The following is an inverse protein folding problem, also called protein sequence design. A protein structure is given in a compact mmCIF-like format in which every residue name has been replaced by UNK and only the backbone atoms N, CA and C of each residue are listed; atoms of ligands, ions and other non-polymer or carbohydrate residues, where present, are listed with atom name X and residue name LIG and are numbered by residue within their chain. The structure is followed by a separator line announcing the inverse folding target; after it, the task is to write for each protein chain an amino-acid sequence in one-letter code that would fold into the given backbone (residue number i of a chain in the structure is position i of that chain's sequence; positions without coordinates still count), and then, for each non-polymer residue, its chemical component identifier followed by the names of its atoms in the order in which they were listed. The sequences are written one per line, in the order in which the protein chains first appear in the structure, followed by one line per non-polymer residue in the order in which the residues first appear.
data_IF_404012851019
#
_entry.id   IF_404012851019
#
_cell.length_a   1.000
_cell.length_b   1.000
_cell.length_c   1.000
_cell.angle_alpha   90.00
_cell.angle_beta   90.00
_cell.angle_gamma   90.00
#
_symmetry.space_group_name_H-M   'P 1'
#
loop_
_entity.id
_entity.type
_entity.pdbx_description
1 polymer ?
#
# COMPACT_ATOMS: atom_id res chain seq x y z
N UNK A 1 -16.52 -12.89 23.12
CA UNK A 1 -14.88 -11.78 22.84
C UNK A 1 -15.38 -12.56 21.46
N UNK A 2 -15.22 -11.70 20.54
CA UNK A 2 -15.25 -12.00 19.25
C UNK A 2 -13.06 -11.85 18.64
N UNK A 3 -13.32 -12.67 18.22
CA UNK A 3 -11.69 -12.85 18.00
C UNK A 3 -11.88 -11.54 16.63
N UNK A 4 -10.84 -10.69 16.70
CA UNK A 4 -10.44 -9.40 15.85
C UNK A 4 -10.26 -10.46 14.63
N UNK A 5 -11.16 -9.55 13.36
CA UNK A 5 -11.20 -9.99 12.22
C UNK A 5 -9.47 -10.52 11.59
N UNK A 6 -8.82 -11.23 11.02
CA UNK A 6 -7.55 -11.26 10.07
C UNK A 6 -8.06 -10.76 8.87
N UNK A 7 -7.05 -10.07 8.05
CA UNK A 7 -7.04 -9.29 7.20
C UNK A 7 -5.80 -10.14 6.43
N UNK A 8 -6.20 -10.58 5.14
CA UNK A 8 -4.95 -10.87 4.31
C UNK A 8 -4.23 -9.94 3.34
N UNK A 9 -3.42 -10.32 2.76
CA UNK A 9 -2.40 -9.77 2.01
C UNK A 9 -2.23 -10.01 0.74
N UNK A 10 -1.65 -10.27 -0.54
CA UNK A 10 -1.37 -10.53 -1.69
C UNK A 10 -0.64 -9.87 -2.51
N UNK A 11 0.03 -10.19 -3.38
CA UNK A 11 1.26 -9.33 -4.58
C UNK A 11 0.56 -10.56 -5.55
N UNK A 12 0.33 -9.78 -6.56
CA UNK A 12 -0.44 -10.77 -8.18
C UNK A 12 0.82 -11.12 -8.62
N UNK A 13 1.97 -10.45 -8.90
CA UNK A 13 3.05 -10.40 -9.30
C UNK A 13 3.26 -10.94 -10.73
N UNK A 14 3.76 -11.79 -11.30
CA UNK A 14 3.19 -12.39 -12.84
C UNK A 14 2.54 -13.71 -12.69
N UNK A 15 1.69 -14.01 -11.73
CA UNK A 15 1.25 -15.40 -11.79
C UNK A 15 0.25 -15.31 -12.70
N UNK A 16 0.16 -16.95 -12.64
CA UNK A 16 -1.02 -17.18 -13.76
C UNK A 16 -1.96 -16.95 -13.04
N UNK A 17 -3.34 -16.83 -13.48
CA UNK A 17 -4.81 -16.50 -13.07
C UNK A 17 -5.30 -17.73 -11.96
N UNK A 18 -4.89 -18.79 -12.59
CA UNK A 18 -5.40 -19.85 -11.89
C UNK A 18 -4.81 -20.20 -10.24
N UNK A 19 -3.53 -19.95 -10.51
CA UNK A 19 -2.40 -19.97 -9.26
C UNK A 19 -2.92 -19.25 -8.41
N UNK A 20 -3.36 -17.63 -9.00
CA UNK A 20 -3.47 -16.89 -7.88
C UNK A 20 -4.87 -17.44 -7.01
N UNK A 21 -6.12 -17.49 -7.76
CA UNK A 21 -6.88 -17.97 -7.12
C UNK A 21 -7.04 -19.16 -6.52
N UNK A 22 -5.72 -20.10 -6.46
CA UNK A 22 -5.96 -21.44 -5.69
C UNK A 22 -5.45 -20.98 -4.35
N UNK A 23 -4.60 -19.67 -4.36
CA UNK A 23 -3.70 -18.98 -3.16
C UNK A 23 -4.30 -18.31 -2.56
N UNK A 24 -5.43 -17.74 -3.28
CA UNK A 24 -7.00 -17.24 -2.42
C UNK A 24 -8.04 -18.19 -1.97
N UNK A 25 -8.46 -19.64 -2.44
CA UNK A 25 -8.81 -20.13 -1.83
C UNK A 25 -8.40 -20.93 -0.52
N UNK A 26 -7.33 -21.30 -0.89
CA UNK A 26 -6.45 -22.12 0.33
C UNK A 26 -6.43 -21.23 1.88
N UNK A 27 -6.65 -20.10 1.58
CA UNK A 27 -6.94 -19.03 3.14
C UNK A 27 -8.36 -19.19 3.30
N UNK A 28 -8.93 -19.43 1.94
CA UNK A 28 -10.62 -19.32 2.72
C UNK A 28 -10.81 -17.55 2.06
N UNK A 29 -10.40 -17.02 1.21
CA UNK A 29 -10.20 -15.55 1.10
C UNK A 29 -12.10 -15.70 -0.19
N UNK A 30 -12.48 -14.78 0.48
CA UNK A 30 -14.17 -14.68 -0.07
C UNK A 30 -14.26 -13.57 -0.40
N UNK A 31 -13.07 -12.39 -0.51
CA UNK A 31 -12.99 -10.88 -1.25
C UNK A 31 -11.84 -10.45 -1.58
N UNK A 32 -11.47 -10.14 -2.61
CA UNK A 32 -10.25 -9.00 -3.08
C UNK A 32 -10.47 -7.91 -2.93
N UNK A 33 -9.68 -6.90 -2.15
CA UNK A 33 -9.55 -5.51 -2.45
C UNK A 33 -8.23 -4.94 -3.28
N UNK A 34 -8.22 -4.60 -4.30
CA UNK A 34 -7.34 -4.05 -5.22
C UNK A 34 -7.17 -2.62 -4.64
N UNK A 35 -6.27 -2.12 -4.47
CA UNK A 35 -5.02 -1.16 -3.80
C UNK A 35 -4.58 0.11 -4.73
N UNK A 36 -4.22 -0.93 -5.72
CA UNK A 36 -3.45 -0.06 -6.64
C UNK A 36 -3.94 0.82 -7.56
N UNK A 37 -3.22 2.02 -7.15
CA UNK A 37 -3.40 3.60 -7.65
C UNK A 37 -4.04 3.02 -9.39
N UNK A 38 -3.30 2.24 -10.07
CA UNK A 38 -3.70 2.03 -11.54
C UNK A 38 -3.50 0.50 -11.47
N UNK A 39 -4.73 -0.01 -11.61
CA UNK A 39 -5.05 -1.28 -11.83
C UNK A 39 -5.17 -2.09 -13.23
N UNK A 40 -3.97 -1.40 -14.19
CA UNK A 40 -4.50 -1.77 -15.43
C UNK A 40 -2.91 -2.21 -15.67
N UNK A 41 -2.63 -3.36 -16.36
CA UNK A 41 -1.03 -3.97 -16.91
C UNK A 41 -1.22 -4.19 -18.06
N UNK A 42 0.09 -4.03 -18.87
CA UNK A 42 0.33 -4.49 -20.06
C UNK A 42 0.64 -5.88 -20.00
N UNK A 43 1.71 -5.86 -19.16
CA UNK A 43 2.50 -7.28 -18.81
C UNK A 43 1.52 -8.31 -18.44
N UNK A 44 0.30 -8.32 -17.94
CA UNK A 44 -0.22 -8.79 -16.56
C UNK A 44 -1.50 -8.63 -17.00
N UNK A 45 -2.39 -8.60 -18.01
CA UNK A 45 -3.66 -8.21 -18.83
C UNK A 45 -4.50 -8.87 -17.87
N UNK A 46 -4.46 -10.07 -17.73
CA UNK A 46 -5.30 -11.12 -16.38
C UNK A 46 -5.36 -10.56 -15.38
N UNK A 47 -4.40 -9.39 -14.90
CA UNK A 47 -4.89 -8.50 -13.78
C UNK A 47 -5.18 -7.41 -13.64
N UNK A 48 -5.83 -6.82 -14.95
CA UNK A 48 -6.41 -5.75 -15.09
C UNK A 48 -8.04 -5.68 -14.90
N UNK A 49 -8.26 -4.48 -14.29
CA UNK A 49 -9.72 -4.65 -13.50
C UNK A 49 -10.57 -5.37 -13.70
N UNK A 50 -10.78 -5.06 -15.00
CA UNK A 50 -12.13 -5.77 -16.06
C UNK A 50 -11.68 -7.42 -15.86
N UNK A 51 -11.17 -7.57 -16.62
CA UNK A 51 -10.68 -9.33 -16.64
C UNK A 51 -10.40 -10.06 -14.87
N UNK A 52 -9.88 -9.16 -14.29
CA UNK A 52 -10.07 -9.17 -12.61
C UNK A 52 -11.34 -9.63 -12.01
N UNK A 53 -11.93 -8.57 -12.00
CA UNK A 53 -13.19 -8.31 -10.97
C UNK A 53 -14.04 -9.87 -12.21
N UNK A 54 -14.20 -10.12 -13.41
CA UNK A 54 -15.19 -11.15 -14.08
C UNK A 54 -13.94 -12.46 -13.72
N UNK A 55 -13.01 -12.77 -13.54
CA UNK A 55 -12.60 -13.75 -13.09
C UNK A 55 -12.81 -14.76 -11.65
N UNK A 56 -12.71 -13.51 -10.52
CA UNK A 56 -13.03 -13.14 -9.51
C UNK A 56 -14.32 -13.88 -9.14
N UNK A 57 -15.51 -13.44 -9.72
CA UNK A 57 -16.76 -13.61 -9.64
C UNK A 57 -17.05 -14.68 -10.22
N UNK A 58 -16.45 -15.18 -11.43
CA UNK A 58 -16.61 -17.01 -11.85
C UNK A 58 -15.87 -17.40 -10.61
N UNK A 59 -15.41 -17.20 -9.76
CA UNK A 59 -14.92 -18.50 -8.68
C UNK A 59 -15.28 -17.99 -7.48
N UNK A 60 -16.59 -17.28 -7.20
CA UNK A 60 -17.27 -16.93 -6.25
C UNK A 60 -16.75 -16.10 -5.35
N UNK A 61 -15.59 -15.34 -5.55
CA UNK A 61 -14.90 -14.04 -5.09
C UNK A 61 -14.68 -12.39 -5.38
N UNK A 62 -15.67 -11.94 -4.52
CA UNK A 62 -16.01 -10.72 -4.92
C UNK A 62 -14.76 -9.82 -4.75
N UNK A 63 -15.15 -8.62 -5.85
CA UNK A 63 -13.75 -7.45 -6.30
C UNK A 63 -14.21 -6.59 -5.75
N UNK A 64 -13.22 -5.52 -4.83
CA UNK A 64 -14.01 -4.10 -4.90
C UNK A 64 -12.26 -2.93 -5.02
N UNK A 65 -12.61 -2.28 -6.59
CA UNK A 65 -11.82 -1.70 -5.99
C UNK A 65 -11.21 0.16 -5.19
N UNK A 66 -10.23 0.02 -4.42
CA UNK A 66 -9.83 0.71 -3.56
C UNK A 66 -8.86 1.78 -3.61
N UNK A 67 -8.23 1.50 -5.02
CA UNK A 67 -7.17 2.31 -5.43
C UNK A 67 -7.04 3.36 -5.32
N UNK A 68 -8.52 4.15 -5.21
CA UNK A 68 -8.74 5.48 -5.21
C UNK A 68 -8.19 6.22 -3.59
N UNK A 69 -9.21 5.25 -2.87
CA UNK A 69 -8.63 5.83 -0.82
C UNK A 69 -7.34 4.80 -0.84
N UNK A 70 -6.46 4.11 -1.01
CA UNK A 70 -5.55 3.27 -0.51
C UNK A 70 -4.34 3.08 -1.24
N UNK A 71 -4.75 3.70 -2.38
CA UNK A 71 -3.13 3.69 -3.57
C UNK A 71 -2.18 4.85 -3.34
N UNK A 72 -0.81 4.31 -3.66
CA UNK A 72 0.28 5.02 -2.84
C UNK A 72 0.51 6.42 -4.17
N UNK A 73 -0.62 6.71 -4.78
CA UNK A 73 -0.53 7.65 -5.46
C UNK A 73 -1.53 8.70 -5.76
N UNK A 74 -1.78 9.40 -4.08
CA UNK A 74 -2.65 10.25 -4.31
C UNK A 74 -2.80 11.62 -5.12
N UNK A 75 -3.57 12.31 -5.52
CA UNK A 75 -3.62 13.48 -6.22
C UNK A 75 -3.19 14.74 -5.42
N UNK A 76 -3.75 14.60 -4.18
CA UNK A 76 -3.14 16.07 -3.48
C UNK A 76 -1.71 16.13 -3.45
N UNK A 77 -1.44 17.38 -3.52
CA UNK A 77 0.05 17.83 -2.99
C UNK A 77 0.45 17.74 -2.09
N UNK A 78 -0.15 17.91 -0.97
CA UNK A 78 0.25 17.91 0.26
C UNK A 78 0.54 16.61 0.77
N UNK A 79 0.25 15.60 -0.09
CA UNK A 79 1.00 14.30 0.80
C UNK A 79 2.36 14.31 0.86
N UNK A 80 3.18 15.36 -0.18
CA UNK A 80 4.35 14.92 -1.27
C UNK A 80 5.24 15.90 -0.48
N UNK A 81 6.36 15.54 -0.32
CA UNK A 81 7.67 16.22 0.04
C UNK A 81 8.69 15.96 -1.04
N UNK A 82 9.41 17.09 -1.66
CA UNK A 82 10.25 16.81 -2.52
C UNK A 82 9.90 15.99 -3.71
N UNK A 83 8.84 16.27 -4.28
CA UNK A 83 8.06 14.99 -5.11
C UNK A 83 7.70 13.66 -4.42
N UNK A 84 8.15 13.44 -3.59
CA UNK A 84 8.02 12.22 -2.71
C UNK A 84 6.93 11.89 -1.96
N UNK A 85 5.59 10.92 -2.45
CA UNK A 85 4.87 10.15 -1.10
C UNK A 85 5.34 10.41 -0.05
N UNK A 86 4.76 10.77 0.78
CA UNK A 86 4.89 11.15 3.03
C UNK A 86 3.74 10.26 2.95
N UNK A 87 3.62 8.57 3.45
CA UNK A 87 2.75 7.82 3.74
C UNK A 87 1.94 8.06 5.13
N UNK A 88 3.29 8.71 6.14
CA UNK A 88 2.09 9.35 7.12
C UNK A 88 0.94 10.37 6.52
N UNK A 89 1.32 11.51 6.11
CA UNK A 89 0.66 12.36 5.84
C UNK A 89 -0.83 11.73 4.68
N UNK A 90 -0.61 10.92 3.72
CA UNK A 90 -1.51 9.95 2.68
C UNK A 90 -2.35 9.60 4.34
N UNK A 91 -1.77 8.67 5.00
CA UNK A 91 -2.63 7.91 5.77
C UNK A 91 -3.73 8.97 7.04
N UNK A 92 -3.00 10.08 7.41
CA UNK A 92 -3.65 11.38 7.51
C UNK A 92 -4.98 11.97 7.03
N UNK A 93 -5.06 11.46 5.66
CA UNK A 93 -5.74 12.08 5.13
C UNK A 93 -7.68 11.37 4.87
N UNK A 94 -8.30 12.60 5.18
CA UNK A 94 -10.07 11.36 5.47
C UNK A 94 -10.43 11.08 4.16
N UNK A 95 -9.94 10.57 2.56
CA UNK A 95 -9.70 9.77 1.70
C UNK A 95 -9.39 8.35 2.07
N UNK A 96 -8.00 8.13 3.14
CA UNK A 96 -7.48 7.48 3.68
C UNK A 96 -8.04 6.22 4.10
N UNK A 97 -8.59 7.20 5.69
CA UNK A 97 -8.96 6.72 6.85
C UNK A 97 -10.52 5.95 5.93
N UNK A 98 -11.49 6.50 5.60
CA UNK A 98 -12.54 6.01 4.99
C UNK A 98 -12.32 4.55 3.90
N UNK A 99 -10.82 4.60 3.47
CA UNK A 99 -10.32 3.46 2.94
C UNK A 99 -10.67 2.14 3.96
N UNK A 100 -9.81 2.90 4.82
CA UNK A 100 -9.40 1.92 6.21
C UNK A 100 -11.00 0.90 6.84
N UNK A 101 -11.64 2.64 6.85
CA UNK A 101 -12.96 1.99 7.34
C UNK A 101 -13.74 0.81 6.35
N UNK A 102 -13.99 1.18 5.37
CA UNK A 102 -14.57 -0.02 4.40
C UNK A 102 -13.36 -1.26 4.09
N UNK A 103 -12.45 -1.82 4.30
CA UNK A 103 -12.10 -2.48 5.16
C UNK A 103 -12.49 -3.41 5.93
N UNK A 104 -12.67 -2.78 6.95
CA UNK A 104 -12.94 -2.97 8.92
C UNK A 104 -14.25 -3.48 8.16
N UNK A 105 -15.67 -2.55 8.48
CA UNK A 105 -17.10 -2.95 6.88
C UNK A 105 -16.97 -4.37 7.05
N UNK A 106 -16.53 -4.20 5.77
CA UNK A 106 -16.47 -5.58 4.69
C UNK A 106 -15.78 -6.76 5.44
N UNK A 107 -14.55 -6.84 6.48
CA UNK A 107 -14.18 -8.15 7.21
C UNK A 107 -15.51 -8.53 8.42
N UNK A 108 -16.69 -7.36 8.31
CA UNK A 108 -17.52 -8.39 9.25
C UNK A 108 -18.02 -9.40 8.57
N UNK A 109 -17.97 -9.74 6.92
CA UNK A 109 -19.03 -10.46 6.31
C UNK A 109 -18.10 -11.14 5.21
N UNK A 110 -16.75 -10.86 5.65
CA UNK A 110 -15.89 -10.96 4.01
C UNK A 110 -14.50 -11.79 4.73
N UNK A 111 -13.65 -12.50 4.18
CA UNK A 111 -12.40 -12.79 4.42
C UNK A 111 -11.95 -12.47 3.42
N UNK A 112 -10.89 -11.20 3.55
CA UNK A 112 -10.66 -9.89 2.52
C UNK A 112 -8.79 -10.28 2.72
N UNK A 113 -8.54 -10.33 1.19
CA UNK A 113 -7.53 -10.08 0.76
C UNK A 113 -7.21 -8.76 0.19
N UNK A 114 -6.42 -8.07 0.33
CA UNK A 114 -5.67 -6.68 0.00
C UNK A 114 -5.06 -7.24 -1.20
N UNK A 115 -4.91 -6.37 -2.19
CA UNK A 115 -3.85 -7.02 -3.44
C UNK A 115 -3.37 -5.95 -4.15
N UNK A 116 -1.68 -6.35 -4.51
CA UNK A 116 -1.31 -5.13 -5.07
C UNK A 116 -0.30 -6.22 -6.23
N UNK A 117 0.29 -5.39 -7.02
CA UNK A 117 1.13 -6.17 -7.91
C UNK A 117 2.62 -6.45 -7.78
N UNK A 118 2.98 -5.89 -6.69
CA UNK A 118 4.42 -5.99 -6.09
C UNK A 118 4.33 -7.58 -5.89
N UNK A 119 5.43 -8.15 -5.94
CA UNK A 119 5.36 -10.06 -5.28
C UNK A 119 5.84 -9.66 -3.55
N UNK A 120 7.23 -8.80 -3.64
CA UNK A 120 7.77 -8.79 -2.22
C UNK A 120 6.59 -7.56 -1.61
N UNK A 121 6.19 -8.18 -0.73
CA UNK A 121 5.55 -7.16 0.19
C UNK A 121 6.47 -6.26 1.17
N UNK A 122 7.81 -6.15 1.34
CA UNK A 122 8.41 -4.65 2.15
C UNK A 122 8.51 -4.05 0.87
N UNK A 123 8.60 -3.94 -0.49
CA UNK A 123 8.45 -3.23 -1.40
C UNK A 123 7.24 -2.42 -2.03
N UNK A 124 6.30 -2.64 -1.15
CA UNK A 124 4.54 -2.13 -1.76
C UNK A 124 4.17 -1.38 -0.49
N UNK A 125 3.53 -0.38 -1.09
CA UNK A 125 2.62 0.50 0.04
C UNK A 125 1.64 -1.06 1.04
N UNK A 126 1.00 -1.50 0.29
CA UNK A 126 0.25 -2.81 0.76
C UNK A 126 0.50 -3.09 2.55
N UNK A 127 2.51 -3.29 2.68
CA UNK A 127 2.96 -3.20 3.76
C UNK A 127 2.46 -2.28 4.41
N UNK A 128 3.35 -1.10 3.86
CA UNK A 128 4.22 0.12 4.45
C UNK A 128 3.34 1.09 5.15
N UNK A 129 2.03 1.03 3.96
CA UNK A 129 0.91 2.10 4.34
C UNK A 129 0.01 1.21 4.61
N UNK A 130 -0.82 0.41 4.19
CA UNK A 130 -2.24 -0.28 4.28
C UNK A 130 -2.23 -1.21 5.68
N UNK A 131 -1.41 -2.17 5.75
CA UNK A 131 -0.92 -2.99 6.45
C UNK A 131 -0.90 -2.66 8.29
N UNK A 132 0.06 -1.34 7.63
CA UNK A 132 0.25 -0.80 9.32
C UNK A 132 -0.86 -0.17 10.14
N UNK A 133 -1.54 0.57 8.78
CA UNK A 133 -3.00 1.34 9.55
C UNK A 133 -3.77 0.66 10.19
N UNK A 134 -3.79 -0.72 9.22
CA UNK A 134 -5.05 -1.86 10.00
C UNK A 134 -4.78 -2.30 11.43
N UNK A 135 -3.10 -3.01 11.24
CA UNK A 135 -2.04 -2.69 12.78
C UNK A 135 -2.99 -1.76 13.94
N UNK A 136 -2.30 -0.68 13.36
CA UNK A 136 -2.62 0.60 14.42
C UNK A 136 -3.86 0.06 14.79
N UNK A 137 -5.16 0.52 14.40
CA UNK A 137 -5.93 -0.22 14.97
C UNK A 137 -6.47 -1.90 15.42
N UNK A 138 -5.76 -2.06 15.72
CA UNK A 138 -6.01 -3.85 16.25
C UNK A 138 -6.07 -4.93 15.69
N UNK A 139 -5.90 -4.29 14.54
CA UNK A 139 -6.40 -6.06 13.63
C UNK A 139 -5.18 -6.76 13.52
N UNK A 140 -5.09 -7.87 13.15
CA UNK A 140 -4.50 -9.08 12.98
C UNK A 140 -4.06 -8.89 11.30
N UNK A 141 -3.18 -8.86 10.70
CA UNK A 141 -2.94 -8.72 9.20
C UNK A 141 -1.66 -10.20 9.14
N UNK A 142 -1.60 -10.90 7.86
CA UNK A 142 -1.09 -11.91 7.45
C UNK A 142 -1.01 -11.66 6.09
N UNK A 143 0.34 -11.88 5.45
CA UNK A 143 0.83 -12.15 4.11
C UNK A 143 1.00 -13.14 3.92
N UNK A 144 -0.33 -13.77 2.40
CA UNK A 144 -0.23 -14.68 1.65
C UNK A 144 1.61 -14.59 0.62
N UNK A 145 2.07 -15.36 0.87
CA UNK A 145 3.18 -15.75 -0.25
C UNK A 145 3.32 -16.08 -1.07
N UNK A 146 4.56 -15.93 -2.26
CA UNK A 146 4.25 -16.79 -3.39
C UNK A 146 3.75 -18.21 -3.89
N UNK A 147 4.54 -18.74 -2.77
CA UNK A 147 4.46 -20.32 -2.37
C UNK A 147 3.14 -20.44 -1.70
N UNK A 148 2.07 -19.89 -1.23
CA UNK A 148 0.85 -20.35 -0.52
C UNK A 148 1.40 -20.03 1.15
N UNK A 149 2.35 -20.01 1.47
CA UNK A 149 2.63 -19.78 2.93
C UNK A 149 2.49 -18.11 3.87
N UNK A 150 2.30 -18.42 4.44
CA UNK A 150 1.69 -16.97 5.74
C UNK A 150 2.85 -16.37 6.34
N UNK A 151 2.94 -15.15 6.24
CA UNK A 151 4.48 -14.69 7.13
C UNK A 151 3.35 -13.32 7.54
N UNK A 152 3.20 -13.06 9.05
CA UNK A 152 2.88 -12.33 9.97
C UNK A 152 3.29 -10.81 9.47
N UNK A 153 2.21 -9.64 9.84
CA UNK A 153 2.75 -8.32 10.07
C UNK A 153 4.27 -8.26 10.82
N UNK A 154 4.20 -9.15 11.99
CA UNK A 154 5.41 -8.93 12.61
C UNK A 154 6.67 -9.38 12.48
N UNK A 155 6.73 -10.68 12.03
CA UNK A 155 7.61 -11.49 11.17
C UNK A 155 8.17 -10.87 9.55
N UNK A 156 7.21 -10.11 9.37
CA UNK A 156 7.56 -9.31 8.16
C UNK A 156 8.92 -8.06 8.50
N UNK A 157 7.66 -7.32 10.02
CA UNK A 157 8.97 -6.04 10.33
C UNK A 157 10.39 -7.27 10.80
N UNK A 158 10.40 -7.84 11.17
CA UNK A 158 11.87 -8.51 11.94
C UNK A 158 12.44 -8.79 10.54
N UNK A 159 11.99 -9.24 9.55
CA UNK A 159 12.07 -9.09 8.14
C UNK A 159 13.17 -8.61 7.96
N UNK A 160 12.62 -7.25 7.53
CA UNK A 160 12.79 -6.05 7.05
C UNK A 160 14.12 -5.05 8.27
N UNK A 161 13.94 -5.72 9.27
CA UNK A 161 14.99 -5.43 10.69
C UNK A 161 16.51 -5.89 9.88
N UNK A 162 15.83 -7.16 9.37
CA UNK A 162 17.09 -8.16 9.33
C UNK A 162 18.09 -7.73 7.52
N UNK A 163 17.38 -7.51 7.14
CA UNK A 163 17.31 -6.59 5.72
C UNK A 163 18.19 -5.48 5.56
N UNK A 164 17.61 -4.42 6.32
CA UNK A 164 18.17 -3.40 6.30
C UNK A 164 20.00 -3.34 7.17
N UNK A 165 19.79 -4.48 8.43
CA UNK A 165 21.10 -4.63 8.63
C UNK A 165 21.03 -3.60 10.08
N UNK A 166 19.94 -3.51 10.61
CA UNK A 166 20.04 -2.85 11.87
C UNK A 166 19.95 -3.67 13.10
N UNK A 167 20.43 -3.31 14.39
CA UNK A 167 20.75 -4.33 15.08
C UNK A 167 19.05 -4.59 15.76
N UNK A 168 19.23 -6.06 16.18
CA UNK A 168 17.44 -6.55 16.69
C UNK A 168 17.78 -6.01 18.38
N UNK A 169 18.55 -5.75 19.22
CA UNK A 169 18.64 -5.05 20.01
C UNK A 169 19.57 -3.79 19.93
N UNK A 170 19.11 -2.91 20.83
CA UNK A 170 19.92 -2.02 21.36
C UNK A 170 19.77 -1.33 22.48
N UNK A 171 20.48 -1.48 23.61
CA UNK A 171 20.86 -0.96 25.01
C UNK A 171 20.04 0.55 25.41
N UNK A 172 19.81 1.00 24.10
CA UNK A 172 19.63 2.71 23.96
C UNK A 172 18.25 2.69 23.70
N UNK A 173 17.86 1.95 22.63
CA UNK A 173 16.43 1.92 21.62
C UNK A 173 15.89 1.71 21.86
N UNK A 174 14.41 1.11 22.36
CA UNK A 174 13.23 0.02 22.21
C UNK A 174 13.24 -0.36 20.96
N UNK A 175 12.79 -1.84 20.82
CA UNK A 175 12.20 -2.81 20.13
C UNK A 175 11.34 -1.58 18.52
N UNK A 176 10.67 -0.71 19.05
CA UNK A 176 9.53 -0.70 18.56
C UNK A 176 10.03 0.68 17.63
N UNK A 177 11.09 1.71 18.16
CA UNK A 177 12.21 2.54 17.50
C UNK A 177 13.08 1.76 16.17
N UNK A 178 13.14 0.52 16.43
CA UNK A 178 14.31 0.32 15.86
C UNK A 178 13.21 -0.44 14.87
N UNK A 179 12.12 -0.49 14.76
CA UNK A 179 11.02 -1.07 13.91
C UNK A 179 10.72 0.30 13.14
N UNK A 180 10.66 1.48 13.72
CA UNK A 180 9.76 2.77 12.99
C UNK A 180 11.43 3.34 12.12
N UNK A 181 13.02 3.18 12.30
CA UNK A 181 13.55 3.70 11.45
C UNK A 181 13.57 2.30 10.23
N UNK A 182 13.33 1.37 10.40
CA UNK A 182 13.27 -0.03 9.40
C UNK A 182 12.19 0.95 8.48
N UNK A 183 10.88 1.43 8.80
CA UNK A 183 9.96 1.20 8.22
C UNK A 183 10.05 2.63 7.40
N UNK A 184 10.54 3.63 8.35
CA UNK A 184 11.25 5.03 7.36
C UNK A 184 12.01 4.99 6.24
N UNK A 185 13.60 3.71 6.81
CA UNK A 185 14.25 3.61 5.68
C UNK A 185 13.89 3.13 4.62
N UNK A 186 12.56 2.12 4.46
CA UNK A 186 12.14 1.25 3.47
C UNK A 186 11.17 2.39 2.51
N UNK A 187 10.33 3.53 3.30
CA UNK A 187 9.72 3.77 2.62
C UNK A 187 10.16 4.99 1.94
N UNK A 188 11.56 5.29 2.27
CA UNK A 188 12.04 6.47 1.19
C UNK A 188 12.88 5.21 0.25
N UNK A 189 12.76 4.35 0.38
CA UNK A 189 13.11 3.34 -1.21
C UNK A 189 11.92 3.14 -2.44
N UNK A 190 10.78 2.96 -1.57
CA UNK A 190 9.73 2.45 -2.42
C UNK A 190 8.67 3.43 -2.57
N UNK A 191 8.92 4.78 -1.70
CA UNK A 191 7.59 5.40 -1.84
C UNK A 191 7.80 6.20 -3.46
N UNK A 192 6.39 6.24 -3.68
CA UNK A 192 6.52 7.20 -5.25
C UNK A 192 7.22 8.50 -4.91
N UNK A 193 7.37 8.47 -6.46
CA UNK A 193 8.06 9.82 -6.71
C UNK A 193 7.34 10.49 -8.07
N UNK A 194 6.91 11.74 -7.62
CA UNK A 194 6.21 12.91 -9.16
C UNK A 194 7.39 13.28 -9.34
N UNK A 195 8.07 13.00 -10.60
CA UNK A 195 8.83 13.65 -11.61
C UNK A 195 8.74 14.65 -12.31
N UNK A 196 7.48 15.24 -12.43
CA UNK A 196 6.64 16.18 -13.05
C UNK A 196 7.66 17.27 -12.11
N UNK A 197 8.25 18.54 -13.51
CA UNK A 197 8.92 19.21 -12.49
C UNK A 197 7.69 20.23 -12.28
N UNK A 198 8.08 20.87 -10.81
CA UNK A 198 7.47 21.97 -10.21
C UNK A 198 7.73 22.66 -10.61
N UNK A 199 6.60 23.77 -10.94
CA UNK A 199 6.59 25.14 -11.68
C UNK A 199 7.66 25.99 -10.14
N UNK A 200 8.17 26.87 -10.72
CA UNK A 200 9.18 27.29 -10.38
C UNK A 200 8.51 28.74 -9.49
N UNK A 201 8.58 28.30 -8.37
CA UNK A 201 7.80 29.62 -7.33
C UNK A 201 8.90 30.50 -7.03
N UNK A 202 9.90 31.27 -8.05
CA UNK A 202 10.82 31.90 -7.53
C UNK A 202 12.12 32.55 -8.61
N UNK A 203 10.97 33.82 -9.10
CA UNK A 203 11.90 35.22 -9.82
C UNK A 203 10.24 35.61 -10.13
N UNK A 204 10.05 36.59 -8.94
CA UNK A 204 9.73 38.22 -8.93
C UNK A 204 10.92 39.09 -10.27
N UNK A 205 9.91 39.05 -11.42
CA UNK A 205 11.09 39.56 -12.59
C UNK A 205 10.89 41.13 -11.66
N UNK A 206 11.89 42.01 -11.32
CA UNK A 206 12.29 43.59 -11.00
C UNK A 206 11.74 44.51 -12.09
N UNK A 207 10.33 44.95 -12.10
CA UNK A 207 9.46 45.99 -12.91
C UNK A 207 10.68 47.18 -13.12
N UNK A 208 10.72 47.00 -14.61
CA UNK A 208 11.40 48.18 -15.29
C UNK A 208 10.44 49.10 -15.44
N UNK A 209 11.15 50.49 -15.04
CA UNK A 209 10.52 51.56 -14.73
C UNK A 209 10.21 52.26 -16.28
N UNK A 210 8.94 52.28 -16.47
CA UNK A 210 8.47 53.40 -17.78
C UNK A 210 9.13 54.76 -18.09
N UNK A 211 9.55 54.97 -18.74
CA UNK A 211 9.87 56.32 -19.10
C UNK A 211 9.01 56.97 -20.01
N UNK A 212 8.48 57.80 -19.85
CA UNK A 212 7.09 58.52 -20.40
C UNK A 212 8.11 59.51 -21.57
N UNK A 213 7.67 59.48 -22.96
CA UNK A 213 7.86 61.24 -23.40
C UNK A 213 7.31 62.29 -23.01
N UNK A 214 7.41 63.04 -23.96
CA UNK A 214 7.54 64.34 -23.57
C UNK A 214 6.68 64.96 -24.65
#
# INVERSE_FOLDING_TARGET
MTTPPTIFTIGHSTHEFSYFVELLRQHGVTAVADVRSAPYSRHSPQFSREPLERGLKAQGIHYVFLGRELGARPNDPTCYIDGRVQFSRLAATPLFQRGIDRILEGAENYVIAIMCAEKELLECHRTLLVARALVERGVEVVHILADGSLESYEESLERLVRVLGLPHSDLLRTHDHIIAEALAAQEKKVAYMDRTPQPDHGAESPLKPTTAPL
#
